data_IF_167130342366
#
_entry.id   IF_167130342366
#
_cell.length_a   1.000
_cell.length_b   1.000
_cell.length_c   1.000
_cell.angle_alpha   90.00
_cell.angle_beta   90.00
_cell.angle_gamma   90.00
#
_symmetry.space_group_name_H-M   'P 1'
#
loop_
_entity.id
_entity.type
_entity.pdbx_description
1 polymer ?
#
# COMPACT_ATOMS: atom_id res chain seq x y z
N UNK A 1 -22.73 -8.35 -44.47
CA UNK A 1 -21.67 -7.51 -44.24
C UNK A 1 -21.24 -7.31 -43.06
N UNK A 2 -22.07 -5.91 -42.97
CA UNK A 2 -21.34 -5.10 -41.36
C UNK A 2 -21.53 -5.71 -40.09
N UNK A 3 -22.44 -6.64 -39.89
CA UNK A 3 -22.36 -7.83 -38.64
C UNK A 3 -21.25 -8.70 -38.24
N UNK A 4 -20.16 -8.97 -39.57
CA UNK A 4 -19.25 -9.75 -39.46
C UNK A 4 -18.26 -8.93 -39.12
N UNK A 5 -17.98 -8.06 -39.58
CA UNK A 5 -17.04 -6.66 -39.40
C UNK A 5 -17.15 -6.12 -37.55
N UNK A 6 -18.18 -6.06 -37.09
CA UNK A 6 -18.55 -5.83 -36.11
C UNK A 6 -17.95 -6.97 -35.07
N UNK A 7 -18.57 -8.32 -35.07
CA UNK A 7 -17.82 -9.30 -34.37
C UNK A 7 -16.26 -9.38 -34.86
N UNK A 8 -15.59 -9.06 -35.46
CA UNK A 8 -14.62 -9.42 -35.25
C UNK A 8 -13.63 -8.04 -34.67
N UNK A 9 -14.12 -7.08 -34.48
CA UNK A 9 -13.32 -5.99 -33.83
C UNK A 9 -13.82 -6.46 -32.58
N UNK A 10 -15.19 -6.90 -31.84
CA UNK A 10 -15.24 -7.60 -30.67
C UNK A 10 -14.11 -8.63 -30.12
N UNK A 11 -13.88 -9.25 -30.94
CA UNK A 11 -13.15 -10.69 -31.20
C UNK A 11 -11.76 -9.98 -30.61
N UNK A 12 -10.98 -9.17 -31.40
CA UNK A 12 -9.63 -8.44 -31.57
C UNK A 12 -9.60 -7.80 -30.56
N UNK A 13 -10.38 -6.90 -29.79
CA UNK A 13 -10.88 -6.21 -28.40
C UNK A 13 -10.48 -7.39 -27.30
N UNK A 14 -10.98 -8.66 -27.43
CA UNK A 14 -10.91 -8.87 -26.04
C UNK A 14 -9.60 -9.75 -26.08
N UNK A 15 -9.00 -10.39 -26.87
CA UNK A 15 -7.37 -11.18 -27.09
C UNK A 15 -6.10 -9.77 -26.75
N UNK A 16 -6.56 -8.75 -27.13
CA UNK A 16 -5.66 -7.29 -26.79
C UNK A 16 -5.65 -7.42 -24.96
N UNK A 17 -6.65 -7.56 -24.08
CA UNK A 17 -6.42 -7.49 -22.33
C UNK A 17 -5.92 -8.73 -21.86
N UNK A 18 -5.78 -10.06 -22.82
CA UNK A 18 -4.99 -10.81 -21.49
C UNK A 18 -3.79 -11.31 -21.86
N UNK A 19 -2.77 -9.73 -21.52
CA UNK A 19 -1.11 -9.61 -21.06
C UNK A 19 -0.91 -7.85 -20.87
N UNK A 20 -2.06 -7.36 -20.03
CA UNK A 20 -2.30 -6.70 -18.82
C UNK A 20 -1.81 -6.72 -17.50
N UNK A 21 -1.79 -8.16 -17.09
CA UNK A 21 -1.74 -8.57 -15.52
C UNK A 21 -0.43 -8.94 -15.04
N UNK A 22 0.52 -9.20 -15.80
CA UNK A 22 1.98 -10.14 -15.98
C UNK A 22 2.89 -9.36 -15.26
N UNK A 23 2.98 -7.49 -15.07
CA UNK A 23 4.04 -6.78 -14.64
C UNK A 23 3.61 -5.85 -13.55
N UNK A 24 2.39 -5.27 -13.51
CA UNK A 24 1.85 -3.87 -12.76
C UNK A 24 1.85 -4.28 -11.03
N UNK A 25 2.08 -5.69 -10.20
CA UNK A 25 2.13 -6.13 -9.18
C UNK A 25 3.89 -6.46 -8.30
N UNK A 26 4.65 -6.30 -9.69
CA UNK A 26 6.19 -7.15 -9.29
C UNK A 26 6.99 -6.51 -8.01
N UNK A 27 6.52 -5.18 -7.72
CA UNK A 27 6.93 -4.58 -6.44
C UNK A 27 5.91 -3.70 -5.79
N UNK A 28 6.10 -3.31 -4.24
CA UNK A 28 5.53 -2.27 -3.48
C UNK A 28 5.71 -2.22 -2.21
N UNK A 29 5.52 -0.92 -1.67
CA UNK A 29 5.62 -0.51 -0.46
C UNK A 29 4.82 -0.55 0.34
N UNK A 30 4.44 -0.93 1.53
CA UNK A 30 3.35 -0.65 1.99
C UNK A 30 3.70 -0.02 4.06
N UNK A 31 3.01 0.94 4.32
CA UNK A 31 3.90 1.69 5.58
C UNK A 31 2.81 1.51 6.53
N UNK A 32 2.73 1.34 7.77
CA UNK A 32 1.73 1.21 8.63
C UNK A 32 1.00 2.49 8.76
N UNK A 33 -0.09 2.36 10.00
CA UNK A 33 -0.17 1.35 11.00
C UNK A 33 -1.59 0.12 10.90
N UNK A 34 -0.26 -0.88 10.27
CA UNK A 34 -1.14 -2.41 10.11
C UNK A 34 -1.98 -3.08 10.98
N UNK A 35 -2.90 -3.58 10.47
CA UNK A 35 -4.12 -4.50 11.33
C UNK A 35 -2.81 -5.59 12.32
N UNK A 36 -3.08 -5.21 13.34
CA UNK A 36 -2.35 -6.26 14.34
C UNK A 36 -3.38 -7.42 14.79
N UNK A 37 -2.74 -8.58 14.81
CA UNK A 37 -3.76 -9.78 15.07
C UNK A 37 -2.60 -10.80 16.21
N UNK A 38 -3.45 -11.16 17.18
CA UNK A 38 -2.55 -11.58 18.39
C UNK A 38 -3.30 -13.28 18.41
N UNK A 39 -2.56 -14.24 18.37
CA UNK A 39 -2.67 -15.78 18.63
C UNK A 39 -1.91 -16.16 19.56
N UNK A 40 -2.54 -16.39 21.04
CA UNK A 40 -1.51 -17.20 21.91
C UNK A 40 -1.05 -16.01 22.33
N UNK A 41 0.80 -16.25 22.30
CA UNK A 41 1.88 -15.26 22.39
C UNK A 41 2.35 -14.68 21.18
N UNK A 42 1.81 -14.65 20.32
CA UNK A 42 2.08 -14.36 19.04
C UNK A 42 1.53 -13.37 18.31
N UNK A 43 2.32 -11.85 17.88
CA UNK A 43 1.72 -10.70 17.22
C UNK A 43 2.10 -11.20 15.87
N UNK A 44 1.32 -10.72 14.94
CA UNK A 44 0.95 -10.52 13.37
C UNK A 44 0.57 -9.30 13.06
N UNK A 45 1.41 -8.93 11.70
CA UNK A 45 1.03 -7.39 11.17
C UNK A 45 0.93 -8.01 9.81
N UNK A 46 -0.67 -7.41 9.11
CA UNK A 46 -0.82 -8.38 8.04
C UNK A 46 -1.20 -9.41 8.16
N UNK A 47 -1.37 -10.05 8.70
CA UNK A 47 -0.93 -11.40 8.65
C UNK A 47 0.20 -12.03 8.48
N UNK A 48 1.49 -11.51 8.82
CA UNK A 48 3.04 -11.70 8.85
C UNK A 48 3.15 -11.79 10.22
N UNK A 49 3.54 -12.66 10.72
CA UNK A 49 4.47 -13.13 11.96
C UNK A 49 5.56 -11.49 12.28
N UNK A 50 5.23 -11.03 13.72
CA UNK A 50 6.34 -10.14 13.93
C UNK A 50 6.84 -10.62 14.99
N UNK A 51 6.19 -10.85 16.19
CA UNK A 51 7.11 -10.65 17.41
C UNK A 51 6.41 -12.05 18.33
N UNK A 52 7.05 -13.03 19.17
CA UNK A 52 6.31 -13.25 20.49
C UNK A 52 6.47 -12.56 21.61
N UNK A 53 5.20 -12.08 22.39
CA UNK A 53 5.13 -11.56 23.77
C UNK A 53 4.82 -11.54 24.71
N UNK A 54 5.49 -11.30 25.96
CA UNK A 54 5.67 -11.67 27.01
C UNK A 54 4.24 -11.50 28.27
N UNK A 55 4.63 -11.64 29.63
CA UNK A 55 3.31 -11.30 30.06
C UNK A 55 3.10 -10.17 30.37
N UNK A 56 4.23 -9.27 30.45
CA UNK A 56 3.65 -8.07 30.69
C UNK A 56 2.83 -7.15 29.78
N UNK A 57 2.98 -7.50 28.34
CA UNK A 57 2.61 -7.19 27.22
C UNK A 57 0.69 -8.01 26.68
N UNK A 58 0.82 -9.30 27.67
CA UNK A 58 -0.11 -9.50 27.72
C UNK A 58 -1.22 -9.19 28.78
N UNK A 59 -0.75 -8.74 29.96
CA UNK A 59 -1.41 -7.89 30.67
C UNK A 59 -1.73 -6.86 30.03
N UNK A 60 -0.98 -5.56 29.00
CA UNK A 60 -1.62 -4.83 28.33
C UNK A 60 -2.60 -4.71 27.31
N UNK A 61 -2.23 -6.12 26.46
CA UNK A 61 -3.81 -6.79 26.10
C UNK A 61 -5.00 -6.85 26.24
N UNK A 62 -4.53 -7.40 27.77
CA UNK A 62 -5.66 -7.41 28.13
C UNK A 62 -6.74 -5.98 29.05
N UNK A 63 -6.00 -5.61 29.12
CA UNK A 63 -6.39 -3.78 29.81
C UNK A 63 -6.83 -3.17 28.36
N UNK A 64 -5.99 -3.45 27.35
CA UNK A 64 -6.32 -2.85 26.10
C UNK A 64 -7.90 -3.52 25.50
N UNK A 65 -7.89 -4.84 25.82
CA UNK A 65 -9.26 -5.24 25.22
C UNK A 65 -10.59 -4.59 26.91
N UNK A 66 -10.39 -4.50 27.90
CA UNK A 66 -11.31 -3.65 28.43
C UNK A 66 -11.35 -2.35 28.10
N UNK A 67 -10.36 -1.75 28.10
CA UNK A 67 -11.04 -0.47 27.30
C UNK A 67 -11.58 -0.37 25.92
N UNK A 68 -11.23 -1.06 25.39
CA UNK A 68 -11.95 -1.35 23.95
C UNK A 68 -13.57 -1.53 24.12
N UNK A 69 -13.72 -2.49 24.95
CA UNK A 69 -15.48 -2.72 25.65
C UNK A 69 -15.65 -1.77 26.09
N UNK A 70 -15.33 -0.78 27.31
CA UNK A 70 -15.64 0.28 27.49
C UNK A 70 -16.04 1.26 26.45
N UNK A 71 -15.32 1.80 25.64
CA UNK A 71 -14.85 2.36 24.38
C UNK A 71 -16.65 2.83 23.22
N UNK A 72 -16.66 1.09 23.29
CA UNK A 72 -17.67 0.36 22.47
C UNK A 72 -19.31 0.68 22.92
N UNK A 73 -19.38 0.54 24.45
CA UNK A 73 -20.51 0.88 24.89
C UNK A 73 -20.73 2.27 24.76
N UNK A 74 -19.74 3.02 25.22
CA UNK A 74 -19.71 4.47 25.41
C UNK A 74 -20.23 4.74 23.59
N UNK A 75 -19.59 4.54 22.86
CA UNK A 75 -20.04 4.93 21.22
C UNK A 75 -21.65 4.30 20.84
N UNK A 76 -22.24 3.35 21.35
CA UNK A 76 -22.95 3.25 21.23
C UNK A 76 -24.36 3.70 21.97
N UNK A 77 -23.57 4.25 23.44
CA UNK A 77 -24.90 5.13 24.03
C UNK A 77 -24.93 6.78 23.03
N UNK A 78 -23.58 6.93 22.62
CA UNK A 78 -23.22 8.37 21.85
C UNK A 78 -24.49 7.92 20.66
N UNK A 79 -24.17 6.61 19.51
CA UNK A 79 -25.72 6.69 18.86
C UNK A 79 -26.66 6.50 18.38
N UNK A 80 -27.01 6.24 20.02
CA UNK A 80 -28.12 6.26 20.12
C UNK A 80 -29.38 7.69 21.25
N UNK A 81 -28.04 8.33 20.99
CA UNK A 81 -28.72 9.95 21.55
C UNK A 81 -29.37 10.51 19.98
N UNK A 82 -30.62 11.16 19.97
CA UNK A 82 -30.94 11.89 19.05
C UNK A 82 -30.18 12.76 18.45
N UNK A 83 -30.58 13.16 16.65
CA UNK A 83 -29.36 13.73 16.21
C UNK A 83 -29.29 15.02 16.50
N UNK A 84 -30.33 15.46 17.09
CA UNK A 84 -30.71 16.80 17.06
C UNK A 84 -30.43 17.99 18.26
N UNK A 85 -30.34 17.10 19.41
CA UNK A 85 -30.44 17.60 20.31
C UNK A 85 -28.59 17.21 21.12
N UNK A 86 -27.84 18.18 21.15
CA UNK A 86 -26.62 18.16 21.76
C UNK A 86 -25.68 18.86 20.98
N UNK A 87 -25.42 19.84 21.42
CA UNK A 87 -24.02 21.12 21.02
C UNK A 87 -23.09 20.55 21.94
N UNK A 88 -23.32 19.69 23.32
CA UNK A 88 -22.37 19.01 23.93
C UNK A 88 -21.88 17.84 24.58
N UNK A 89 -21.97 16.76 23.37
CA UNK A 89 -21.83 15.65 23.81
C UNK A 89 -20.40 15.34 23.58
N UNK A 90 -18.96 14.81 24.20
CA UNK A 90 -17.80 14.69 24.10
C UNK A 90 -18.19 13.66 23.38
N UNK A 91 -17.27 13.29 22.37
CA UNK A 91 -16.90 12.11 21.25
C UNK A 91 -15.93 11.06 22.32
N UNK A 92 -16.55 9.83 22.49
CA UNK A 92 -15.66 9.43 23.95
C UNK A 92 -13.88 8.99 22.82
N UNK A 93 -13.00 8.85 23.33
CA UNK A 93 -11.70 8.87 22.69
C UNK A 93 -11.24 7.34 22.97
N UNK A 94 -10.65 7.29 21.06
CA UNK A 94 -10.58 5.76 21.17
C UNK A 94 -9.35 5.06 22.00
N UNK A 95 -9.34 4.23 22.66
CA UNK A 95 -7.91 3.33 23.53
C UNK A 95 -6.76 3.25 22.36
N UNK A 96 -5.65 3.73 22.62
CA UNK A 96 -4.59 3.69 21.96
C UNK A 96 -4.04 2.33 22.14
N UNK A 97 -3.74 1.83 20.87
CA UNK A 97 -3.06 0.61 20.41
C UNK A 97 -1.69 0.60 21.12
N UNK A 98 -1.65 -0.68 21.49
CA UNK A 98 -0.25 -1.08 22.26
C UNK A 98 0.47 -0.83 21.16
N UNK A 99 1.81 -0.91 21.88
CA UNK A 99 2.93 -0.38 21.42
C UNK A 99 3.45 -2.05 20.68
N UNK A 100 3.37 -2.66 21.54
CA UNK A 100 3.95 -4.21 20.23
C UNK A 100 3.37 -4.29 19.68
N UNK A 101 2.01 -3.28 18.23
CA UNK A 101 1.69 -3.91 17.37
C UNK A 101 2.08 -2.84 16.19
N UNK A 102 3.23 -2.65 16.17
CA UNK A 102 3.94 -1.94 15.22
C UNK A 102 3.05 -0.68 15.06
N UNK A 103 3.83 0.49 14.72
CA UNK A 103 3.70 1.91 14.63
C UNK A 103 3.28 2.11 13.15
N UNK A 104 2.78 3.70 12.89
CA UNK A 104 3.40 4.30 11.51
C UNK A 104 4.46 3.87 11.03
N UNK A 105 5.53 3.62 11.54
CA UNK A 105 6.98 3.64 10.48
C UNK A 105 7.50 2.14 10.40
N UNK A 106 6.71 1.17 10.58
CA UNK A 106 6.66 0.18 10.37
C UNK A 106 6.34 -0.53 8.79
N UNK A 107 7.79 -0.72 7.98
CA UNK A 107 7.25 -0.29 6.58
C UNK A 107 7.19 -2.18 6.17
N UNK A 108 6.45 -3.02 5.10
CA UNK A 108 6.46 -3.83 4.84
C UNK A 108 6.70 -3.69 3.16
N UNK A 109 7.90 -4.41 2.36
CA UNK A 109 8.17 -4.41 1.19
C UNK A 109 7.89 -5.59 0.60
N UNK A 110 6.78 -5.48 -0.36
CA UNK A 110 6.52 -6.74 -1.00
C UNK A 110 7.32 -6.49 -2.66
N UNK A 111 7.83 -7.98 -3.32
CA UNK A 111 8.57 -8.35 -4.02
C UNK A 111 7.75 -9.69 -4.54
N UNK A 112 7.25 -9.63 -5.97
CA UNK A 112 6.05 -10.92 -6.09
C UNK A 112 5.30 -11.29 -5.07
N UNK A 113 5.77 -11.97 -5.08
CA UNK A 113 4.69 -13.34 -3.77
C UNK A 113 5.70 -13.07 -2.69
N UNK A 114 6.83 -12.53 -2.50
CA UNK A 114 7.86 -12.22 -1.37
C UNK A 114 7.78 -10.68 -0.69
N UNK A 115 7.88 -10.96 0.84
CA UNK A 115 7.21 -9.77 1.57
C UNK A 115 8.62 -9.94 2.89
N UNK A 116 8.43 -8.71 2.75
CA UNK A 116 9.99 -8.42 3.75
C UNK A 116 9.33 -7.32 4.60
N UNK A 117 9.04 -7.73 6.78
CA UNK A 117 8.74 -7.23 7.03
C UNK A 117 10.22 -7.23 8.20
N UNK A 118 10.81 -5.86 8.63
CA UNK A 118 11.84 -5.37 9.08
C UNK A 118 12.96 -6.26 8.29
N UNK A 119 13.52 -7.40 9.31
CA UNK A 119 14.61 -8.13 8.89
C UNK A 119 14.14 -9.80 8.36
N UNK A 120 12.59 -10.14 8.40
CA UNK A 120 12.22 -11.23 8.39
C UNK A 120 11.88 -11.33 7.04
N UNK A 121 11.79 -12.11 5.83
CA UNK A 121 11.26 -12.60 4.79
C UNK A 121 10.55 -13.68 4.86
N UNK A 122 9.10 -13.24 4.28
CA UNK A 122 8.03 -13.95 4.11
C UNK A 122 7.85 -14.71 2.83
N UNK A 123 7.52 -15.84 2.90
CA UNK A 123 6.88 -16.24 1.11
C UNK A 123 5.53 -16.63 1.72
N UNK A 124 4.89 -16.63 1.20
CA UNK A 124 3.63 -17.00 1.07
C UNK A 124 2.75 -16.60 2.78
N UNK A 125 3.53 -15.80 3.30
CA UNK A 125 3.27 -15.92 5.04
C UNK A 125 3.97 -16.49 5.64
N UNK A 126 4.64 -17.08 4.74
CA UNK A 126 5.50 -18.36 5.92
C UNK A 126 6.74 -17.68 5.91
N UNK A 127 7.83 -17.69 7.02
CA UNK A 127 8.54 -16.78 7.65
C UNK A 127 10.05 -17.91 6.89
N UNK A 128 10.33 -17.42 5.80
CA UNK A 128 11.88 -18.46 5.57
C UNK A 128 13.13 -17.99 6.17
N UNK A 129 13.47 -16.65 6.08
CA UNK A 129 15.27 -16.23 6.54
C UNK A 129 14.98 -14.62 7.08
N UNK A 130 15.96 -14.68 8.11
CA UNK A 130 15.96 -13.34 8.63
C UNK A 130 17.41 -12.70 7.51
N UNK A 131 17.05 -11.35 6.80
CA UNK A 131 17.96 -10.62 5.68
C UNK A 131 19.37 -10.38 6.67
N UNK A 132 20.38 -10.27 6.05
CA UNK A 132 22.10 -9.36 6.35
C UNK A 132 21.71 -7.79 6.23
N UNK A 133 22.26 -7.26 7.23
CA UNK A 133 22.23 -6.12 6.93
C UNK A 133 22.63 -5.05 5.69
N UNK A 134 23.47 -5.76 4.55
CA UNK A 134 24.11 -5.74 3.55
C UNK A 134 22.67 -6.05 2.77
N UNK A 135 21.64 -6.98 2.54
CA UNK A 135 20.82 -7.38 2.27
C UNK A 135 19.23 -6.22 1.96
N UNK A 136 19.02 -5.59 3.47
CA UNK A 136 18.18 -4.76 3.84
C UNK A 136 18.76 -3.26 3.26
N UNK A 137 19.74 -3.16 2.94
CA UNK A 137 20.07 -1.91 2.64
C UNK A 137 20.30 -2.12 1.06
N UNK A 138 20.05 -2.96 0.30
CA UNK A 138 20.10 -3.21 -1.44
C UNK A 138 18.63 -3.12 -1.32
N UNK A 139 17.50 -3.67 -0.29
CA UNK A 139 16.45 -3.45 -0.43
C UNK A 139 15.79 -1.85 -0.46
N UNK A 140 16.09 -1.30 0.52
CA UNK A 140 15.81 0.45 1.23
C UNK A 140 16.89 1.20 -0.56
N UNK A 141 17.82 0.58 -0.88
CA UNK A 141 18.04 1.71 -2.80
C UNK A 141 17.12 1.11 -3.17
N UNK A 142 16.91 -0.26 -3.77
CA UNK A 142 16.15 -0.36 -4.68
C UNK A 142 14.74 0.49 -4.90
N UNK A 143 13.96 0.21 -3.51
CA UNK A 143 13.00 1.16 -3.10
C UNK A 143 12.82 2.38 -3.84
N UNK A 144 13.88 2.89 -2.94
CA UNK A 144 14.09 4.86 -3.49
C UNK A 144 14.43 4.58 -4.88
N UNK A 145 14.80 3.96 -6.16
CA UNK A 145 15.14 3.94 -7.12
C UNK A 145 14.34 3.74 -7.81
N UNK A 146 13.13 3.10 -7.44
CA UNK A 146 11.56 2.63 -7.99
C UNK A 146 10.99 4.02 -7.80
N UNK A 147 10.76 4.39 -6.48
CA UNK A 147 9.93 5.18 -6.40
C UNK A 147 10.41 6.86 -7.22
N UNK A 148 12.01 6.94 -7.36
CA UNK A 148 12.22 8.01 -8.45
C UNK A 148 11.51 7.61 -9.12
N UNK A 149 11.65 6.14 -10.03
CA UNK A 149 11.58 6.01 -11.17
C UNK A 149 9.98 6.12 -11.67
N UNK A 150 8.72 6.00 -10.60
CA UNK A 150 7.74 6.17 -10.51
C UNK A 150 7.23 7.77 -10.82
N UNK A 151 7.94 8.46 -10.16
CA UNK A 151 7.69 9.80 -9.57
C UNK A 151 8.17 10.50 -10.87
N UNK A 152 8.97 10.09 -11.77
CA UNK A 152 9.03 10.59 -12.83
C UNK A 152 8.22 9.72 -14.25
N UNK A 153 7.89 8.82 -14.16
CA UNK A 153 6.97 8.96 -14.83
C UNK A 153 5.11 9.01 -14.18
N UNK A 154 4.98 9.41 -13.39
CA UNK A 154 3.82 10.05 -13.00
C UNK A 154 3.49 11.25 -13.54
N UNK A 155 4.86 12.44 -13.77
CA UNK A 155 5.08 13.82 -13.68
C UNK A 155 4.38 13.54 -15.30
N UNK A 156 5.17 12.91 -16.12
CA UNK A 156 5.02 12.76 -17.46
C UNK A 156 3.91 11.97 -17.97
N UNK A 157 2.95 11.56 -17.36
CA UNK A 157 1.53 11.22 -17.28
C UNK A 157 1.30 11.96 -17.75
N UNK A 158 1.20 12.71 -15.83
CA UNK A 158 0.33 14.20 -15.46
C UNK A 158 0.34 15.10 -17.09
N UNK A 159 1.57 15.31 -17.29
CA UNK A 159 1.37 16.55 -18.63
C UNK A 159 0.93 16.25 -19.69
N UNK A 160 1.19 14.91 -20.43
CA UNK A 160 0.85 14.58 -21.28
C UNK A 160 -1.31 14.79 -21.53
N UNK A 161 -1.57 14.14 -19.95
CA UNK A 161 -2.88 13.94 -19.79
C UNK A 161 -4.02 15.60 -19.28
N UNK A 162 -3.17 16.42 -18.51
CA UNK A 162 -3.77 17.46 -18.91
C UNK A 162 -3.82 18.40 -20.07
N UNK A 163 -2.64 18.03 -20.69
CA UNK A 163 -2.62 18.83 -22.29
C UNK A 163 -3.28 18.30 -23.34
N UNK A 164 -3.84 17.19 -23.21
CA UNK A 164 -4.75 15.76 -24.06
C UNK A 164 -6.07 16.76 -23.24
N UNK A 165 -6.73 16.95 -22.26
CA UNK A 165 -7.66 17.04 -21.37
C UNK A 165 -8.37 18.59 -22.09
N UNK A 166 -7.39 19.46 -21.43
CA UNK A 166 -7.76 21.05 -21.99
C UNK A 166 -7.75 21.17 -23.21
N UNK A 167 -6.96 20.30 -24.37
CA UNK A 167 -7.37 20.63 -25.69
C UNK A 167 -8.74 19.84 -26.32
N UNK A 168 -9.40 18.51 -25.78
CA UNK A 168 -10.23 17.91 -26.30
C UNK A 168 -11.41 17.90 -25.71
N UNK A 169 -11.12 18.76 -23.83
CA UNK A 169 -12.47 18.70 -23.46
C UNK A 169 -12.98 19.77 -23.21
N UNK A 170 -12.10 20.64 -23.09
CA UNK A 170 -12.33 22.44 -23.02
C UNK A 170 -12.10 23.00 -23.95
N UNK A 171 -11.65 22.74 -25.56
CA UNK A 171 -11.93 23.42 -26.07
C UNK A 171 -11.23 24.69 -26.63
N UNK A 172 -9.96 24.86 -25.75
CA UNK A 172 -9.34 26.04 -26.38
C UNK A 172 -8.23 26.09 -27.15
N UNK A 173 -8.43 26.35 -28.29
CA UNK A 173 -7.09 26.04 -28.95
C UNK A 173 -5.69 26.39 -28.78
N UNK A 174 -4.96 26.29 -28.28
CA UNK A 174 -3.38 26.50 -28.26
C UNK A 174 -2.95 26.91 -29.25
N UNK A 175 -2.90 27.96 -29.89
CA UNK A 175 -2.17 28.66 -30.67
C UNK A 175 -1.06 29.16 -30.12
N UNK A 176 -0.09 28.94 -29.29
CA UNK A 176 0.97 29.65 -28.39
C UNK A 176 1.93 27.76 -28.22
N UNK A 177 2.94 27.75 -28.78
CA UNK A 177 3.71 26.61 -28.84
C UNK A 177 3.82 26.49 -26.84
N UNK A 178 3.42 25.45 -26.36
CA UNK A 178 3.98 24.42 -25.27
C UNK A 178 5.62 24.21 -25.88
N UNK A 179 6.00 24.56 -24.75
CA UNK A 179 7.54 24.80 -24.28
C UNK A 179 8.16 23.21 -24.39
N UNK A 180 8.78 22.52 -25.39
CA UNK A 180 9.20 21.45 -25.80
C UNK A 180 9.93 21.21 -23.80
N UNK A 181 9.21 21.22 -23.33
CA UNK A 181 10.08 20.06 -21.93
C UNK A 181 11.43 19.48 -22.42
N UNK A 182 12.20 19.83 -21.73
CA UNK A 182 13.70 19.26 -21.74
C UNK A 182 13.64 18.38 -20.72
N UNK A 183 12.74 17.12 -21.55
CA UNK A 183 13.22 15.68 -20.50
C UNK A 183 14.32 15.24 -20.37
N UNK A 184 14.53 15.81 -18.96
CA UNK A 184 15.58 15.05 -18.06
C UNK A 184 15.64 13.36 -18.65
N UNK A 185 16.59 12.80 -18.79
CA UNK A 185 16.91 11.48 -19.19
C UNK A 185 15.91 10.60 -17.95
N UNK A 186 15.76 9.48 -18.40
CA UNK A 186 14.50 8.65 -17.45
C UNK A 186 15.89 8.08 -16.71
N UNK A 187 15.28 8.20 -15.68
CA UNK A 187 16.21 7.46 -14.15
C UNK A 187 16.45 6.06 -14.84
N UNK A 188 17.47 5.24 -14.32
CA UNK A 188 17.81 3.75 -14.80
C UNK A 188 16.59 2.77 -14.04
N UNK A 189 16.42 1.72 -14.76
CA UNK A 189 15.52 1.03 -14.39
C UNK A 189 16.17 0.26 -13.02
N UNK A 190 15.13 0.33 -11.93
CA UNK A 190 15.13 -0.05 -10.98
C UNK A 190 15.35 -1.73 -10.87
N UNK A 191 16.75 -2.27 -10.79
CA UNK A 191 17.01 -4.14 -10.76
C UNK A 191 16.14 -4.36 -9.24
N UNK A 192 15.70 -5.52 -9.44
CA UNK A 192 15.04 -5.65 -8.35
C UNK A 192 16.42 -6.54 -7.56
N UNK A 193 16.89 -6.66 -6.00
CA UNK A 193 17.70 -7.72 -5.56
C UNK A 193 17.03 -8.80 -5.44
N UNK A 194 18.11 -10.16 -5.08
CA UNK A 194 17.65 -11.34 -4.78
C UNK A 194 17.83 -11.84 -3.84
N UNK A 195 16.55 -10.72 -2.91
CA UNK A 195 16.07 -11.44 -1.48
C UNK A 195 15.09 -12.58 -1.11
N UNK A 196 14.98 -12.80 -2.20
CA UNK A 196 13.34 -13.81 -2.45
C UNK A 196 13.88 -15.30 -3.52
N UNK A 197 14.74 -15.25 -3.93
CA UNK A 197 14.95 -16.61 -4.76
C UNK A 197 16.42 -17.37 -4.79
N UNK A 198 17.10 -16.41 -3.50
CA UNK A 198 18.18 -17.20 -2.47
C UNK A 198 17.70 -18.07 -1.68
N UNK A 199 17.76 -19.40 -1.39
CA UNK A 199 17.35 -20.37 -0.76
C UNK A 199 19.23 -21.08 -0.27
#
# INVERSE_FOLDING_TARGET
MKFLAILVVIMVVRVSIACRDCTFSAYGISMGPFPCTITGQKVYLRGLYYKDIGSNEMSQLTEYKKQMADYNKLMDAYYKQPWYETINITLPELPRRPSFCGDNTTVIYKIGECRVLGAEVFIKNIPVRTLSTVEQQQLYTFYKQAEAHANYFEKQMQQGYFANFYNNVLGFDQKNTAPKATVAPPPPDPVAPDVCYTI
#
